data_IF_548922710698
#
_entry.id   IF_548922710698
#
_cell.length_a   1.000
_cell.length_b   1.000
_cell.length_c   1.000
_cell.angle_alpha   90.00
_cell.angle_beta   90.00
_cell.angle_gamma   90.00
#
_symmetry.space_group_name_H-M   'P 1'
#
loop_
_entity.id
_entity.type
_entity.pdbx_description
1 polymer ?
#
# COMPACT_ATOMS: atom_id res chain seq x y z
N UNK A 1 -19.38 -10.70 -4.40
CA UNK A 1 -18.99 -9.35 -4.79
C UNK A 1 -17.74 -9.47 -5.67
N UNK A 2 -17.66 -8.66 -6.94
CA UNK A 2 -17.45 -8.07 -7.64
C UNK A 2 -15.73 -8.27 -7.63
N UNK A 3 -14.81 -8.04 -6.76
CA UNK A 3 -13.49 -8.03 -6.60
C UNK A 3 -12.88 -9.36 -6.02
N UNK A 4 -13.56 -10.29 -5.76
CA UNK A 4 -12.96 -11.53 -5.67
C UNK A 4 -12.98 -12.42 -6.89
N UNK A 5 -14.02 -12.19 -7.72
CA UNK A 5 -13.72 -12.92 -9.00
C UNK A 5 -12.72 -12.74 -9.96
N UNK A 6 -11.99 -11.56 -10.00
CA UNK A 6 -10.92 -10.71 -10.49
C UNK A 6 -9.77 -11.13 -10.06
N UNK A 7 -9.76 -11.33 -8.89
CA UNK A 7 -8.10 -11.92 -8.09
C UNK A 7 -7.45 -12.98 -8.73
N UNK A 8 -6.23 -13.24 -9.17
CA UNK A 8 -5.86 -14.46 -9.55
C UNK A 8 -5.43 -15.02 -7.93
N UNK A 9 -6.07 -16.80 -8.07
CA UNK A 9 -6.05 -17.25 -7.16
C UNK A 9 -4.76 -17.85 -6.50
N UNK A 10 -3.84 -17.79 -7.93
CA UNK A 10 -2.45 -18.13 -7.32
C UNK A 10 -1.75 -17.08 -6.26
N UNK A 11 -2.41 -16.43 -6.15
CA UNK A 11 -1.65 -15.08 -5.36
C UNK A 11 -1.90 -15.38 -4.09
N UNK A 12 -0.86 -15.50 -3.04
CA UNK A 12 -1.38 -15.79 -1.53
C UNK A 12 -0.92 -14.18 -1.14
N UNK A 13 -1.74 -13.89 -0.24
CA UNK A 13 -1.13 -12.72 0.73
C UNK A 13 -1.49 -13.23 2.08
N UNK A 14 0.47 -12.86 2.30
CA UNK A 14 0.97 -13.10 4.05
C UNK A 14 1.82 -12.11 4.77
N UNK A 15 1.51 -12.35 5.98
CA UNK A 15 2.56 -11.24 6.81
C UNK A 15 4.22 -11.13 6.13
N UNK A 16 4.52 -10.43 6.21
CA UNK A 16 6.11 -10.12 5.75
C UNK A 16 6.87 -11.27 6.75
N UNK A 17 8.02 -11.36 6.12
CA UNK A 17 9.10 -11.74 7.27
C UNK A 17 10.36 -11.07 6.52
N UNK A 18 11.19 -11.40 7.56
CA UNK A 18 12.87 -10.64 7.15
C UNK A 18 13.42 -11.10 6.27
N UNK A 19 13.26 -12.22 5.60
CA UNK A 19 13.78 -12.80 4.91
C UNK A 19 13.12 -12.31 2.86
N UNK A 20 12.36 -11.58 3.07
CA UNK A 20 11.68 -11.18 2.32
C UNK A 20 12.20 -9.79 1.70
N UNK A 21 13.06 -8.86 2.26
CA UNK A 21 13.75 -7.74 2.32
C UNK A 21 14.11 -7.04 1.12
N UNK A 22 15.17 -8.58 0.52
CA UNK A 22 15.57 -7.90 -0.96
C UNK A 22 14.75 -8.07 -2.08
N UNK A 23 13.56 -9.03 -1.93
CA UNK A 23 12.23 -8.90 -2.87
C UNK A 23 11.49 -7.36 -3.11
N UNK A 24 11.54 -6.67 -1.54
CA UNK A 24 10.59 -5.72 -1.06
C UNK A 24 11.66 -4.47 -1.69
N UNK A 25 12.90 -4.46 -1.14
CA UNK A 25 14.00 -3.56 -1.91
C UNK A 25 13.86 -3.02 -3.00
N UNK A 26 13.69 -4.81 -3.94
CA UNK A 26 13.68 -4.31 -5.25
C UNK A 26 12.63 -3.56 -5.90
N UNK A 27 11.39 -4.26 -5.24
CA UNK A 27 9.98 -3.74 -5.55
C UNK A 27 10.02 -2.44 -5.96
N UNK A 28 10.11 -1.84 -4.84
CA UNK A 28 10.45 -0.47 -4.00
C UNK A 28 11.14 0.51 -4.88
N UNK A 29 12.39 -0.39 -5.34
CA UNK A 29 13.22 0.56 -6.42
C UNK A 29 12.94 0.90 -7.43
N UNK A 30 11.84 -0.39 -8.37
CA UNK A 30 11.43 -0.43 -9.03
C UNK A 30 10.33 0.75 -9.33
N UNK A 31 9.52 0.96 -8.34
CA UNK A 31 8.26 1.50 -8.26
C UNK A 31 8.37 3.15 -8.14
N UNK A 32 9.03 3.62 -7.25
CA UNK A 32 9.01 4.70 -7.05
C UNK A 32 10.50 5.75 -7.57
N UNK A 33 9.83 6.70 -7.90
CA UNK A 33 11.08 8.18 -8.24
C UNK A 33 12.28 8.25 -6.95
N UNK A 34 11.39 8.14 -6.08
CA UNK A 34 12.27 8.69 -4.16
C UNK A 34 11.71 7.48 -3.44
N UNK A 35 12.69 6.07 -3.77
CA UNK A 35 12.52 5.49 -3.01
C UNK A 35 12.51 5.62 -1.64
N UNK A 36 12.20 4.62 -0.58
CA UNK A 36 12.73 4.77 0.93
C UNK A 36 13.87 3.93 0.85
N UNK A 37 14.80 4.29 1.59
CA UNK A 37 16.17 3.79 2.09
C UNK A 37 16.35 2.44 2.32
N UNK A 38 17.25 1.85 2.53
CA UNK A 38 17.26 0.43 3.19
C UNK A 38 16.87 0.50 4.35
N UNK A 39 17.37 1.50 4.99
CA UNK A 39 17.36 1.42 6.63
C UNK A 39 15.61 1.64 7.02
N UNK A 40 14.98 2.81 6.67
CA UNK A 40 13.93 3.25 6.59
C UNK A 40 13.05 2.12 6.53
N UNK A 41 13.48 1.02 5.37
CA UNK A 41 12.24 0.26 4.52
C UNK A 41 12.16 -1.11 6.11
N UNK A 42 13.55 -1.70 6.24
CA UNK A 42 13.97 -2.52 7.30
C UNK A 42 13.31 -1.93 8.98
N UNK A 43 13.15 -0.67 9.22
CA UNK A 43 12.71 -0.10 10.37
C UNK A 43 10.72 -0.31 9.91
N UNK A 44 10.49 0.47 8.22
CA UNK A 44 9.06 -0.34 8.25
C UNK A 44 8.64 -1.59 8.54
N UNK A 45 8.97 -2.58 7.96
CA UNK A 45 9.10 -4.10 7.77
C UNK A 45 9.38 -4.71 9.59
N UNK A 46 9.34 -3.84 10.50
CA UNK A 46 9.56 -4.16 12.03
C UNK A 46 8.83 -3.44 12.27
N UNK A 47 8.45 -2.70 12.60
CA UNK A 47 7.58 -1.00 13.50
C UNK A 47 6.07 -1.32 12.33
N UNK A 48 5.63 -1.34 11.45
CA UNK A 48 3.90 -0.90 10.70
C UNK A 48 3.36 -2.08 11.41
N UNK A 49 1.99 -1.73 11.96
CA UNK A 49 1.35 -2.80 12.32
C UNK A 49 0.54 -3.66 11.50
N UNK A 50 0.55 -2.97 10.20
CA UNK A 50 0.11 -3.80 9.15
C UNK A 50 1.61 -3.93 8.11
N UNK A 51 1.89 -5.05 7.70
CA UNK A 51 2.86 -5.08 6.38
C UNK A 51 2.82 -6.18 5.98
N UNK A 52 2.39 -6.59 4.76
CA UNK A 52 1.54 -7.69 3.61
C UNK A 52 2.36 -7.89 2.55
N UNK A 53 2.53 -8.97 2.04
CA UNK A 53 3.51 -9.33 0.76
C UNK A 53 2.33 -10.05 0.13
N UNK A 54 2.85 -10.09 -1.41
CA UNK A 54 1.98 -10.86 -2.17
C UNK A 54 2.94 -11.68 -2.73
N UNK A 55 2.49 -13.39 -2.67
CA UNK A 55 3.84 -14.21 -3.21
C UNK A 55 2.86 -14.82 -4.35
N UNK A 56 3.51 -14.80 -5.91
CA UNK A 56 3.45 -15.93 -6.34
C UNK A 56 4.23 -16.82 -6.82
N UNK A 57 3.40 -17.62 -7.21
CA UNK A 57 4.48 -18.97 -6.86
C UNK A 57 5.74 -18.83 -6.63
N UNK A 58 5.92 -18.58 -5.21
CA UNK A 58 6.96 -18.71 -4.49
C UNK A 58 7.98 -17.52 -4.99
N UNK A 59 7.35 -16.26 -5.28
CA UNK A 59 8.34 -15.27 -5.53
C UNK A 59 7.32 -14.17 -4.15
N UNK A 60 8.05 -13.45 -3.90
CA UNK A 60 7.03 -11.95 -3.28
C UNK A 60 7.14 -11.10 -4.30
N UNK A 61 5.92 -10.40 -4.87
CA UNK A 61 5.92 -9.23 -6.04
C UNK A 61 4.83 -8.76 -5.76
N UNK A 62 4.91 -8.08 -4.84
CA UNK A 62 4.44 -6.76 -4.09
C UNK A 62 3.64 -6.81 -2.56
N UNK A 63 3.88 -5.90 -1.81
CA UNK A 63 3.90 -5.07 -1.13
C UNK A 63 2.85 -4.41 -0.38
N UNK A 64 2.42 -4.31 0.82
CA UNK A 64 1.44 -2.91 1.59
C UNK A 64 2.10 -3.24 2.73
N UNK A 65 2.19 -1.64 3.18
CA UNK A 65 2.34 -0.93 4.97
C UNK A 65 1.84 0.23 5.30
N UNK A 66 1.30 -0.38 6.71
CA UNK A 66 0.66 0.97 7.33
C UNK A 66 0.66 0.51 8.56
N UNK A 67 0.16 1.59 9.62
CA UNK A 67 -0.26 1.97 10.85
C UNK A 67 -1.31 2.69 11.52
N UNK A 68 -1.65 2.10 12.33
CA UNK A 68 -3.03 2.46 13.63
C UNK A 68 -2.24 3.71 14.19
N UNK A 69 -2.84 4.65 13.72
CA UNK A 69 -2.58 6.11 14.52
C UNK A 69 -4.13 6.49 15.89
N UNK A 70 -3.33 6.07 17.30
CA UNK A 70 -5.02 6.46 17.90
C UNK A 70 -5.13 7.97 18.89
N UNK A 71 -5.46 8.91 18.05
CA UNK A 71 -6.01 9.93 18.02
C UNK A 71 -7.51 10.46 18.50
N UNK A 72 -8.01 11.57 18.52
CA UNK A 72 -9.22 11.76 19.01
C UNK A 72 -10.21 10.49 18.17
N UNK A 73 -9.66 10.06 16.77
CA UNK A 73 -10.14 9.11 15.98
C UNK A 73 -8.86 8.10 15.53
N UNK A 74 -9.54 6.97 15.51
CA UNK A 74 -8.51 5.48 15.11
C UNK A 74 -8.17 5.86 13.53
N UNK A 75 -7.36 5.64 13.38
CA UNK A 75 -6.89 6.18 11.88
C UNK A 75 -5.97 4.82 11.16
N UNK A 76 -6.26 4.74 10.28
CA UNK A 76 -5.69 3.44 9.86
C UNK A 76 -4.58 4.70 8.57
N UNK A 77 -2.72 4.37 8.67
CA UNK A 77 -2.62 5.37 7.52
C UNK A 77 -1.65 4.40 6.95
N UNK A 78 -1.46 3.48 5.59
CA UNK A 78 -1.32 3.44 4.61
C UNK A 78 0.26 4.26 4.20
N UNK A 79 1.72 3.62 4.13
CA UNK A 79 2.21 4.50 4.04
C UNK A 79 2.91 3.78 2.17
N UNK A 80 2.79 2.82 2.15
CA UNK A 80 3.23 2.53 0.74
C UNK A 80 2.71 1.26 -0.11
N UNK A 81 2.43 1.01 -0.98
CA UNK A 81 1.93 -0.12 -1.66
C UNK A 81 2.67 -0.06 -3.06
N UNK A 82 3.11 -1.43 -3.51
CA UNK A 82 3.77 -1.42 -4.67
C UNK A 82 3.44 -2.77 -5.86
N UNK A 83 3.93 -3.12 -6.43
CA UNK A 83 3.70 -4.55 -7.18
C UNK A 83 4.75 -4.74 -7.89
N UNK A 84 5.86 -5.16 -8.25
CA UNK A 84 6.68 -5.53 -9.76
C UNK A 84 6.21 -5.32 -10.51
N UNK A 85 7.23 -4.46 -11.37
CA UNK A 85 6.43 -4.04 -12.70
C UNK A 85 5.91 -5.05 -13.81
N UNK A 86 6.49 -6.24 -13.39
CA UNK A 86 6.31 -7.63 -14.59
C UNK A 86 5.09 -7.99 -13.94
N UNK A 87 4.66 -7.99 -12.94
CA UNK A 87 3.55 -8.59 -12.23
C UNK A 87 2.16 -7.86 -12.04
N UNK A 88 2.39 -6.59 -12.76
CA UNK A 88 1.11 -5.27 -12.62
C UNK A 88 0.40 -5.83 -13.61
N UNK A 89 -1.40 -5.58 -13.61
CA UNK A 89 -2.63 -5.69 -14.16
C UNK A 89 -3.21 -7.31 -13.75
N UNK A 90 -2.69 -7.64 -12.65
CA UNK A 90 -2.96 -9.06 -11.85
C UNK A 90 -3.73 -8.73 -10.91
N UNK A 91 -4.24 -7.34 -10.59
CA UNK A 91 -4.90 -7.25 -9.20
C UNK A 91 -4.45 -7.68 -8.17
N UNK A 92 -2.68 -7.77 -8.04
CA UNK A 92 -2.15 -7.84 -6.96
C UNK A 92 -2.80 -6.79 -5.70
N UNK A 93 -2.13 -5.44 -6.37
CA UNK A 93 -2.25 -4.16 -5.60
C UNK A 93 -4.15 -4.03 -5.11
N UNK A 94 -4.67 -4.71 -5.62
CA UNK A 94 -6.39 -4.61 -5.34
C UNK A 94 -6.29 -5.34 -4.05
N UNK A 95 -5.87 -6.95 -4.28
CA UNK A 95 -5.75 -8.10 -3.28
C UNK A 95 -5.40 -7.17 -2.49
N UNK A 96 -3.72 -6.76 -1.88
CA UNK A 96 -2.97 -6.25 -0.73
C UNK A 96 -3.97 -5.31 -0.18
N UNK A 97 -4.40 -4.27 -0.66
CA UNK A 97 -5.09 -3.16 -0.27
C UNK A 97 -6.51 -4.00 0.45
N UNK A 98 -7.17 -4.60 -0.48
CA UNK A 98 -8.26 -4.94 0.42
C UNK A 98 -7.87 -6.09 1.78
N UNK A 99 -6.82 -6.71 1.59
CA UNK A 99 -6.79 -7.47 3.15
C UNK A 99 -6.30 -6.43 3.91
N UNK A 100 -5.35 -5.25 3.60
CA UNK A 100 -4.68 -4.32 4.29
C UNK A 100 -5.93 -3.17 5.52
N UNK A 101 -7.08 -3.14 4.54
CA UNK A 101 -8.06 -2.52 4.68
C UNK A 101 -8.36 -3.29 6.21
N UNK A 102 -9.08 -4.69 5.55
CA UNK A 102 -9.57 -5.72 6.89
C UNK A 102 -8.70 -5.47 7.63
N UNK A 103 -7.40 -5.86 7.50
CA UNK A 103 -6.63 -5.18 8.62
C UNK A 103 -6.48 -4.40 9.66
N UNK A 104 -6.72 -3.25 9.30
CA UNK A 104 -6.81 -2.04 9.57
C UNK A 104 -7.82 -1.54 10.88
N UNK A 105 -8.86 -2.57 9.70
CA UNK A 105 -10.26 -2.31 10.29
C UNK A 105 -10.50 -3.27 11.90
N UNK A 106 -10.40 -4.02 11.73
CA UNK A 106 -9.98 -5.04 12.61
C UNK A 106 -9.38 -4.74 13.93
N UNK A 107 -8.15 -3.77 13.72
CA UNK A 107 -7.68 -3.11 14.65
C UNK A 107 -8.27 -1.72 15.21
N UNK A 108 -9.15 -1.53 14.52
CA UNK A 108 -10.16 -0.35 15.27
C UNK A 108 -10.53 0.52 14.27
N UNK A 109 -9.23 1.15 13.37
CA UNK A 109 -9.34 2.11 12.29
C UNK A 109 -10.69 2.73 11.70
N UNK A 110 -11.40 3.67 12.25
CA UNK A 110 -12.51 4.06 11.77
C UNK A 110 -12.99 5.15 10.73
N UNK A 111 -11.07 5.45 10.19
CA UNK A 111 -11.07 5.83 8.60
C UNK A 111 -9.72 5.87 8.22
N UNK A 112 -9.57 5.17 7.08
CA UNK A 112 -7.29 4.90 6.13
C UNK A 112 -7.80 6.40 5.49
N UNK A 113 -6.27 6.89 5.64
CA UNK A 113 -5.85 7.67 5.17
C UNK A 113 -4.69 7.70 4.11
N UNK A 114 -4.13 7.74 2.92
CA UNK A 114 -2.99 7.44 2.42
C UNK A 114 -2.39 9.06 1.46
N UNK A 115 -1.26 9.17 1.04
CA UNK A 115 -0.61 9.82 0.42
C UNK A 115 -0.53 9.74 -1.28
N UNK A 116 -1.14 10.10 -2.42
CA UNK A 116 0.21 9.76 -3.49
C UNK A 116 0.27 10.47 -4.48
N UNK A 117 1.04 10.37 -5.98
CA UNK A 117 1.73 11.46 -6.14
C UNK A 117 0.43 11.79 -7.51
N UNK A 118 0.13 13.36 -7.32
CA UNK A 118 -0.77 13.85 -8.30
C UNK A 118 -1.16 12.76 -9.89
N UNK A 119 0.34 12.96 -10.01
CA UNK A 119 0.42 12.09 -11.46
C UNK A 119 0.75 10.80 -11.72
N UNK A 120 0.03 9.72 -10.21
CA UNK A 120 0.17 8.39 -10.23
C UNK A 120 -0.96 8.20 -10.48
N UNK A 121 -2.02 8.44 -12.25
CA UNK A 121 -3.26 8.06 -12.29
C UNK A 121 -3.84 6.46 -12.05
N UNK A 122 -2.53 5.69 -12.28
CA UNK A 122 -3.37 3.90 -11.80
C UNK A 122 -3.19 3.82 -10.26
N UNK A 123 -3.05 4.57 -9.40
CA UNK A 123 -2.71 4.47 -7.97
C UNK A 123 -3.94 4.99 -7.71
N UNK A 124 -4.39 6.36 -8.27
CA UNK A 124 -5.83 6.91 -7.86
C UNK A 124 -6.56 6.00 -8.39
N UNK A 125 -6.89 5.35 -9.47
CA UNK A 125 -8.01 4.97 -10.24
C UNK A 125 -7.94 3.34 -8.87
N UNK A 126 -7.03 2.80 -8.49
CA UNK A 126 -6.76 1.66 -7.69
C UNK A 126 -7.84 2.11 -6.23
N UNK A 127 -7.11 3.62 -5.63
CA UNK A 127 -8.04 3.85 -4.51
C UNK A 127 -9.42 4.21 -4.75
N UNK A 128 -9.84 4.55 -5.85
CA UNK A 128 -11.28 5.63 -5.76
C UNK A 128 -12.28 4.16 -6.36
N UNK A 129 -11.90 2.99 -6.89
CA UNK A 129 -12.46 1.85 -6.79
C UNK A 129 -12.76 1.04 -5.81
N UNK A 130 -11.78 1.27 -4.63
CA UNK A 130 -12.27 0.77 -3.42
C UNK A 130 -12.81 1.85 -2.64
N UNK A 131 -13.10 2.61 -3.07
CA UNK A 131 -14.08 3.52 -2.30
C UNK A 131 -13.46 5.31 -1.91
N UNK A 132 -11.87 5.17 -1.80
CA UNK A 132 -11.34 6.14 -1.52
C UNK A 132 -11.43 7.39 -2.27
N UNK A 133 -11.59 8.38 -1.26
CA UNK A 133 -11.84 9.95 -2.28
C UNK A 133 -10.54 11.14 -2.04
N UNK A 134 -10.14 11.92 -2.91
CA UNK A 134 -9.19 12.80 -2.61
C UNK A 134 -9.85 13.98 -1.22
N UNK A 135 -9.41 14.10 -0.62
CA UNK A 135 -10.13 14.88 0.15
C UNK A 135 -9.20 16.53 0.90
N UNK A 136 -7.64 16.69 0.13
CA UNK A 136 -6.85 17.43 0.10
C UNK A 136 -5.49 17.16 -0.97
N UNK A 137 -5.23 18.48 -1.32
CA UNK A 137 -3.82 18.22 -2.57
C UNK A 137 -2.56 18.87 -1.50
N UNK A 138 -1.53 18.64 -1.05
CA UNK A 138 -0.62 18.61 -0.36
C UNK A 138 0.77 19.35 -1.62
N UNK A 139 1.33 20.80 -1.49
CA UNK A 139 2.01 21.19 -2.95
C UNK A 139 3.47 20.93 -2.60
N UNK A 140 3.93 20.26 -3.12
CA UNK A 140 5.93 20.15 -2.83
C UNK A 140 6.18 19.32 -1.94
N UNK A 141 4.64 17.94 -1.80
CA UNK A 141 5.03 17.22 -0.82
C UNK A 141 5.71 16.53 -1.02
N UNK A 142 6.29 15.60 -2.20
CA UNK A 142 7.36 15.04 -2.51
C UNK A 142 9.09 15.82 -2.91
N UNK A 143 10.04 14.85 -2.46
CA UNK A 143 11.19 15.80 -2.45
C UNK A 143 11.74 16.18 -3.77
N UNK A 144 10.85 15.75 -5.14
CA UNK A 144 11.34 16.40 -6.26
C UNK A 144 10.36 17.17 -7.06
N UNK A 145 9.80 17.61 -5.61
CA UNK A 145 8.45 18.86 -5.82
C UNK A 145 7.30 18.12 -6.21
N UNK A 146 6.94 17.35 -6.55
CA UNK A 146 5.50 17.12 -7.22
C UNK A 146 4.35 17.20 -5.73
N UNK A 147 3.62 17.82 -6.11
CA UNK A 147 2.57 17.81 -5.08
C UNK A 147 2.11 16.31 -4.85
N UNK A 148 1.16 15.97 -3.77
CA UNK A 148 0.79 14.79 -3.46
C UNK A 148 -0.99 14.98 -3.37
N UNK A 149 -1.96 14.14 -3.51
CA UNK A 149 -3.10 14.20 -3.20
C UNK A 149 -2.74 13.69 -1.47
N UNK A 150 -4.25 13.37 -0.78
CA UNK A 150 -4.38 12.71 0.57
C UNK A 150 -5.64 12.13 -0.03
N UNK A 151 -5.94 10.97 0.10
CA UNK A 151 -7.23 10.12 -0.27
C UNK A 151 -7.81 9.57 1.07
N UNK A 152 -8.75 9.34 1.52
CA UNK A 152 -9.53 8.95 2.45
C UNK A 152 -10.60 7.81 2.57
N UNK A 153 -10.89 7.24 3.45
CA UNK A 153 -11.78 6.00 3.03
C UNK A 153 -12.41 5.73 4.28
N UNK A 154 -13.63 6.08 4.25
CA UNK A 154 -14.55 5.96 5.75
C UNK A 154 -14.62 4.40 6.04
N UNK A 155 -14.52 3.82 6.99
CA UNK A 155 -14.61 2.70 7.18
C UNK A 155 -16.42 2.43 7.93
#
# INVERSE_FOLDING_TARGET
>A
MVWRDKIDMRVKIRPVDPKDFKSIWLIERLSFKTPYSRSLLRYLMQCSHVFLVAELEGKVVGYVCGVIERREQVLGHIFSIAVHPEYRRMRIGTALMIEAINMLKRRGAQKIYLECRVSNIAAIKLYEKLGFRVTKRIKSYYRDGEDAYIMELEL
#
